data_IF_873364610392
#
_entry.id   IF_873364610392
#
_cell.length_a   1.000
_cell.length_b   1.000
_cell.length_c   1.000
_cell.angle_alpha   90.00
_cell.angle_beta   90.00
_cell.angle_gamma   90.00
#
_symmetry.space_group_name_H-M   'P 1'
#
loop_
_entity.id
_entity.type
_entity.pdbx_description
1 polymer ?
#
# COMPACT_ATOMS: atom_id res chain seq x y z
N UNK A 1 -1.13 -19.69 8.18
CA UNK A 1 -0.52 -18.92 9.57
C UNK A 1 -0.18 -17.77 8.36
N UNK A 2 -0.43 -16.61 8.77
CA UNK A 2 -0.46 -15.54 8.33
C UNK A 2 0.37 -14.59 8.86
N UNK A 3 1.70 -14.12 7.78
CA UNK A 3 3.22 -13.30 8.11
C UNK A 3 2.26 -12.20 8.82
N UNK A 4 2.97 -11.49 9.50
CA UNK A 4 3.17 -10.46 10.06
C UNK A 4 3.85 -9.70 9.96
N UNK A 5 3.84 -8.28 9.91
CA UNK A 5 5.26 -7.19 9.46
C UNK A 5 4.86 -5.76 10.41
N UNK A 6 5.57 -5.70 11.68
CA UNK A 6 5.23 -4.65 12.46
C UNK A 6 5.94 -3.37 11.85
N UNK A 7 5.62 -2.13 12.41
CA UNK A 7 6.82 -1.27 12.27
C UNK A 7 8.45 -0.94 12.22
N UNK A 8 8.68 -2.33 13.20
CA UNK A 8 9.85 -2.62 13.42
C UNK A 8 10.62 -3.09 12.57
N UNK A 9 9.37 -4.62 11.74
CA UNK A 9 9.97 -4.91 10.65
C UNK A 9 10.27 -4.41 9.27
N UNK A 10 9.20 -3.66 9.46
CA UNK A 10 9.85 -2.38 8.08
C UNK A 10 10.81 -1.38 8.24
N UNK A 11 11.26 -0.98 9.80
CA UNK A 11 12.63 -0.12 9.87
C UNK A 11 13.98 -1.43 9.61
N UNK A 12 13.71 -2.67 10.23
CA UNK A 12 14.96 -3.12 10.00
C UNK A 12 15.15 -3.70 8.38
N UNK A 13 13.83 -3.96 7.42
CA UNK A 13 13.66 -3.96 6.71
C UNK A 13 14.83 -3.21 5.53
N UNK A 14 14.63 -1.61 5.88
CA UNK A 14 14.97 -0.25 5.46
C UNK A 14 16.22 -0.27 5.64
N UNK A 15 16.66 -0.56 7.13
CA UNK A 15 18.05 0.04 7.76
C UNK A 15 18.82 -1.50 6.79
N UNK A 16 18.52 -2.65 6.46
CA UNK A 16 19.47 -3.47 6.12
C UNK A 16 19.52 -3.81 4.50
N UNK A 17 18.80 -2.94 3.62
CA UNK A 17 19.02 -2.49 2.08
C UNK A 17 19.63 -1.13 1.96
N UNK A 18 19.21 0.10 2.94
CA UNK A 18 19.41 1.58 2.96
C UNK A 18 18.16 1.85 2.32
N UNK A 19 17.64 3.39 2.62
CA UNK A 19 16.40 3.92 2.29
C UNK A 19 16.43 4.20 0.65
N UNK A 20 17.81 4.82 0.05
CA UNK A 20 17.78 4.95 -1.64
C UNK A 20 17.21 3.46 -2.47
N UNK A 21 17.97 2.46 -1.91
CA UNK A 21 17.68 1.19 -2.35
C UNK A 21 16.32 1.01 -2.29
N UNK A 22 15.46 1.06 -0.66
CA UNK A 22 14.46 1.04 -0.64
C UNK A 22 13.10 1.83 -1.89
N UNK A 23 13.73 3.00 -1.74
CA UNK A 23 12.81 3.91 -2.77
C UNK A 23 12.83 3.30 -4.22
N UNK A 24 13.98 3.10 -4.70
CA UNK A 24 14.51 2.69 -6.31
C UNK A 24 13.27 1.39 -6.13
N UNK A 25 13.67 0.21 -5.53
CA UNK A 25 12.43 -0.41 -5.71
C UNK A 25 11.21 -0.44 -5.65
N UNK A 26 10.44 0.62 -4.90
CA UNK A 26 9.44 1.11 -4.76
C UNK A 26 8.69 1.58 -6.16
N UNK A 27 9.65 2.31 -6.56
CA UNK A 27 9.65 3.27 -7.78
C UNK A 27 9.07 1.96 -8.50
N UNK A 28 10.29 1.42 -8.89
CA UNK A 28 9.97 0.60 -10.05
C UNK A 28 8.51 -0.62 -10.19
N UNK A 29 8.39 -0.87 -8.67
CA UNK A 29 7.08 -1.62 -8.78
C UNK A 29 5.84 -0.89 -9.25
N UNK A 30 6.05 0.30 -8.24
CA UNK A 30 4.99 1.30 -9.09
C UNK A 30 4.79 1.63 -10.49
N UNK A 31 5.77 1.33 -11.42
CA UNK A 31 6.06 1.85 -12.74
C UNK A 31 5.59 0.50 -13.01
N UNK A 32 5.93 -0.71 -12.64
CA UNK A 32 5.36 -1.98 -13.42
C UNK A 32 3.89 -2.18 -13.03
N UNK A 33 3.26 -1.76 -12.10
CA UNK A 33 1.82 -1.54 -11.68
C UNK A 33 1.21 -0.58 -12.47
N UNK A 34 1.81 0.74 -12.56
CA UNK A 34 0.81 1.20 -13.59
C UNK A 34 1.03 0.79 -15.30
N UNK A 35 1.94 0.26 -15.47
CA UNK A 35 2.03 -0.29 -16.97
C UNK A 35 1.22 -1.44 -17.36
N UNK A 36 0.22 -1.81 -16.39
CA UNK A 36 -0.59 -2.79 -16.23
C UNK A 36 -1.74 -2.46 -15.60
N UNK A 37 -2.15 -1.09 -15.58
CA UNK A 37 -3.22 -0.77 -15.06
C UNK A 37 -4.58 -1.01 -15.55
N UNK A 38 -4.41 -1.41 -16.14
CA UNK A 38 -6.22 -1.91 -17.13
C UNK A 38 -6.45 -3.58 -16.36
N UNK A 39 -5.22 -4.27 -15.80
CA UNK A 39 -5.40 -5.32 -15.30
C UNK A 39 -6.18 -5.28 -13.99
N UNK A 40 -5.99 -4.38 -13.30
CA UNK A 40 -6.88 -4.43 -12.26
C UNK A 40 -8.11 -4.07 -11.95
N UNK A 41 -8.64 -4.72 -10.54
CA UNK A 41 -10.14 -4.28 -10.22
C UNK A 41 -9.78 -3.15 -9.21
N UNK A 42 -10.31 -2.27 -9.81
CA UNK A 42 -10.63 -0.61 -9.12
C UNK A 42 -11.80 -0.32 -8.50
N UNK A 43 -11.82 0.05 -7.35
CA UNK A 43 -12.81 0.88 -6.91
C UNK A 43 -12.41 2.40 -6.31
N UNK A 44 -13.30 3.27 -6.27
CA UNK A 44 -13.47 4.62 -4.97
C UNK A 44 -13.10 3.64 -3.83
N UNK A 45 -11.77 4.52 -3.20
CA UNK A 45 -12.27 4.30 -1.46
C UNK A 45 -13.08 4.60 -1.08
N UNK A 46 -13.50 3.69 -0.31
CA UNK A 46 -14.76 4.04 1.12
C UNK A 46 -14.15 5.07 1.94
N UNK A 47 -14.70 6.08 2.55
CA UNK A 47 -14.35 7.20 3.71
C UNK A 47 -15.57 7.45 4.53
N UNK A 48 -15.15 7.23 5.79
CA UNK A 48 -16.17 7.82 6.92
C UNK A 48 -15.60 9.23 7.48
N UNK A 49 -16.62 9.89 7.22
CA UNK A 49 -15.89 11.41 7.12
C UNK A 49 -16.91 11.45 9.17
N UNK A 50 -15.49 12.43 9.83
CA UNK A 50 -15.72 12.55 11.03
C UNK A 50 -15.41 14.51 11.07
N UNK A 51 -16.19 14.66 11.79
CA UNK A 51 -15.99 16.50 12.19
C UNK A 51 -14.24 16.85 12.59
N UNK A 52 -13.14 16.10 12.68
CA UNK A 52 -11.98 16.14 12.86
C UNK A 52 -11.00 15.52 11.52
N UNK A 53 -11.68 14.85 10.77
CA UNK A 53 -11.26 14.04 9.83
C UNK A 53 -11.90 13.17 8.89
N UNK A 54 -11.00 12.40 8.77
CA UNK A 54 -11.61 10.99 7.67
C UNK A 54 -10.65 9.74 8.10
N UNK A 55 -11.69 8.28 8.08
CA UNK A 55 -11.05 7.18 8.35
C UNK A 55 -11.42 6.45 6.46
N UNK A 56 -10.45 5.97 5.72
CA UNK A 56 -10.52 5.72 4.35
C UNK A 56 -9.89 4.17 4.18
N UNK A 57 -10.89 3.27 3.56
CA UNK A 57 -10.33 2.14 3.22
C UNK A 57 -10.30 2.33 1.27
N UNK A 58 -8.57 1.62 1.35
CA UNK A 58 -8.50 1.74 -0.21
C UNK A 58 -7.92 0.04 -0.63
N UNK A 59 -8.93 -0.57 -1.42
CA UNK A 59 -8.91 -1.60 -1.93
C UNK A 59 -8.17 -1.64 -3.39
N UNK A 60 -7.54 -2.68 -3.90
CA UNK A 60 -7.06 -3.02 -4.97
C UNK A 60 -7.30 -4.50 -5.26
N UNK A 61 -7.46 -4.81 -6.18
CA UNK A 61 -6.92 -6.46 -6.75
C UNK A 61 -6.59 -6.90 -8.19
N UNK A 62 -6.25 -7.85 -8.40
CA UNK A 62 -5.69 -8.47 -10.04
C UNK A 62 -5.97 -10.02 -9.69
N UNK A 63 -6.18 -10.54 -10.53
CA UNK A 63 -6.45 -12.27 -10.83
C UNK A 63 -5.89 -13.04 -9.82
N UNK A 64 -4.69 -12.34 -8.88
CA UNK A 64 -4.23 -13.23 -8.28
C UNK A 64 -3.81 -12.87 -6.95
N UNK A 65 -3.68 -11.43 -6.63
CA UNK A 65 -4.10 -10.85 -5.27
C UNK A 65 -4.92 -9.90 -4.84
N UNK A 66 -5.33 -9.51 -3.74
CA UNK A 66 -6.33 -8.37 -3.00
C UNK A 66 -5.25 -8.15 -1.93
N UNK A 67 -5.50 -6.64 -2.08
CA UNK A 67 -4.72 -5.83 -1.01
C UNK A 67 -5.20 -4.39 -0.96
N UNK A 68 -5.39 -4.03 0.64
CA UNK A 68 -6.52 -2.43 1.15
C UNK A 68 -5.81 -2.25 2.01
N UNK A 69 -5.56 -0.65 1.91
CA UNK A 69 -5.05 0.04 3.00
C UNK A 69 -6.34 0.64 3.65
N UNK A 70 -5.79 0.22 5.39
CA UNK A 70 -6.60 1.73 6.25
C UNK A 70 -5.88 2.60 6.22
N UNK A 71 -6.17 3.40 6.60
CA UNK A 71 -5.84 5.06 6.70
C UNK A 71 -6.62 5.92 7.28
N UNK A 72 -6.66 6.73 8.59
CA UNK A 72 -6.72 7.84 8.68
C UNK A 72 -6.30 9.58 8.37
N UNK A 73 -7.23 10.29 8.07
CA UNK A 73 -6.17 11.81 8.22
C UNK A 73 -7.24 12.38 9.23
N UNK A 74 -6.27 12.77 10.58
CA UNK A 74 -6.92 13.96 11.74
C UNK A 74 -7.04 15.47 10.06
#
# INVERSE_FOLDING_TARGET
>A
MTTLLSTQDIADIVAAHGLPTVLQRMETAIAAAFGRWGEFDKTARVASHLALGVIELMPIADATHYSFKYVNGH
#
